data_IF_609489929696
#
_entry.id   IF_609489929696
#
_cell.length_a   1.000
_cell.length_b   1.000
_cell.length_c   1.000
_cell.angle_alpha   90.00
_cell.angle_beta   90.00
_cell.angle_gamma   90.00
#
_symmetry.space_group_name_H-M   'P 1'
#
loop_
_entity.id
_entity.type
_entity.pdbx_description
1 polymer ?
#
# COMPACT_ATOMS: atom_id res chain seq x y z
N UNK A 1 20.45 6.35 19.71
CA UNK A 1 19.84 6.18 18.66
C UNK A 1 18.19 6.23 19.56
N UNK A 2 17.07 5.88 18.39
CA UNK A 2 15.82 6.42 18.71
C UNK A 2 15.03 5.28 18.95
N UNK A 3 14.01 4.98 19.70
CA UNK A 3 13.50 3.42 19.93
C UNK A 3 12.00 3.47 19.30
N UNK A 4 11.72 2.38 18.85
CA UNK A 4 10.37 2.78 18.02
C UNK A 4 9.59 1.47 17.89
N UNK A 5 8.32 1.14 18.89
CA UNK A 5 7.60 0.22 18.69
C UNK A 5 6.12 0.36 17.91
N UNK A 6 6.37 -0.63 16.63
CA UNK A 6 5.80 -0.79 15.56
C UNK A 6 4.93 -1.68 15.64
N UNK A 7 3.23 -1.57 15.80
CA UNK A 7 2.48 -2.30 15.55
C UNK A 7 1.38 -1.78 14.45
N UNK A 8 2.28 -3.30 13.68
CA UNK A 8 1.36 -3.17 12.09
C UNK A 8 -0.01 -3.80 11.76
N UNK A 9 -0.32 -3.72 10.87
CA UNK A 9 -1.29 -4.30 10.18
C UNK A 9 -0.89 -5.48 9.32
N UNK A 10 -0.01 -5.40 8.71
CA UNK A 10 0.01 -6.65 7.69
C UNK A 10 2.04 -7.27 8.72
N UNK A 11 2.09 -8.67 8.39
CA UNK A 11 3.63 -9.55 8.71
C UNK A 11 4.35 -8.25 7.72
N UNK A 12 5.90 -8.77 8.16
CA UNK A 12 6.58 -8.04 7.50
C UNK A 12 7.51 -9.30 6.15
N UNK A 13 6.84 -10.47 6.46
CA UNK A 13 7.23 -11.25 5.14
C UNK A 13 5.84 -11.41 4.25
N UNK A 14 5.23 -12.50 3.28
CA UNK A 14 6.47 -11.84 2.32
C UNK A 14 6.94 -11.03 1.34
N UNK A 15 6.09 -9.91 1.54
CA UNK A 15 6.08 -8.95 0.66
C UNK A 15 5.63 -7.68 1.20
N UNK A 16 6.85 -6.76 0.94
CA UNK A 16 7.05 -5.13 1.74
C UNK A 16 5.52 -4.14 1.65
N UNK A 17 4.98 -3.67 2.41
CA UNK A 17 4.08 -2.84 2.75
C UNK A 17 4.56 -1.51 2.92
N UNK A 18 3.68 -0.33 2.85
CA UNK A 18 3.92 0.95 3.81
C UNK A 18 4.33 0.71 5.12
N UNK A 19 3.87 -0.31 5.60
CA UNK A 19 4.99 -0.66 7.37
C UNK A 19 6.56 -1.07 7.31
N UNK A 20 6.82 -1.56 6.48
CA UNK A 20 8.34 -2.25 6.24
C UNK A 20 8.82 -1.03 5.69
N UNK A 21 8.01 -0.60 4.28
CA UNK A 21 8.83 0.50 3.63
C UNK A 21 9.05 1.82 4.90
N UNK A 22 8.42 2.14 5.43
CA UNK A 22 8.47 3.35 6.47
C UNK A 22 9.93 3.06 7.11
N UNK A 23 9.55 1.62 7.89
CA UNK A 23 10.20 1.50 9.23
C UNK A 23 11.42 1.14 9.09
N UNK A 24 11.99 0.38 7.49
CA UNK A 24 13.05 0.36 7.26
C UNK A 24 13.78 1.51 6.63
N UNK A 25 13.76 2.94 7.24
CA UNK A 25 14.45 4.10 6.10
C UNK A 25 14.08 4.86 7.58
N UNK A 26 13.79 4.94 8.90
CA UNK A 26 13.81 5.71 9.63
C UNK A 26 15.55 5.58 10.25
N UNK A 27 16.20 7.16 10.26
CA UNK A 27 17.34 6.83 9.94
C UNK A 27 17.89 6.86 12.20
N UNK A 28 18.66 6.34 12.36
CA UNK A 28 18.82 6.06 13.66
C UNK A 28 17.90 5.85 14.86
N UNK A 29 17.48 4.63 14.01
CA UNK A 29 16.31 3.98 15.32
C UNK A 29 16.73 2.64 15.28
N UNK A 30 16.21 2.04 16.55
CA UNK A 30 16.19 0.81 17.17
C UNK A 30 14.69 0.32 17.01
N UNK A 31 14.29 -0.73 16.23
CA UNK A 31 12.89 -0.75 16.18
C UNK A 31 12.06 -1.86 16.66
N UNK A 32 11.39 -2.22 17.36
CA UNK A 32 10.21 -3.34 17.65
C UNK A 32 9.13 -3.59 16.86
N UNK A 33 9.08 -4.28 16.07
CA UNK A 33 7.97 -4.44 14.70
C UNK A 33 7.39 -5.45 15.32
N UNK A 34 6.02 -5.41 15.26
CA UNK A 34 5.01 -6.30 15.82
C UNK A 34 3.72 -6.82 14.73
N UNK A 35 4.40 -7.99 13.99
CA UNK A 35 3.08 -8.41 13.19
C UNK A 35 1.95 -8.44 13.95
N UNK A 36 1.02 -8.39 12.71
CA UNK A 36 -0.19 -8.56 13.45
C UNK A 36 -0.73 -10.11 13.85
N UNK A 37 -2.06 -9.62 14.84
CA UNK A 37 -2.24 -10.83 15.35
C UNK A 37 -3.21 -11.93 14.80
N UNK A 38 -3.40 -12.80 14.39
CA UNK A 38 -3.80 -13.83 14.45
C UNK A 38 -5.33 -14.71 15.11
N UNK A 39 -6.28 -14.41 14.32
CA UNK A 39 -7.60 -14.78 15.73
C UNK A 39 -7.42 -16.20 15.97
N UNK A 40 -8.17 -16.48 17.24
CA UNK A 40 -8.04 -18.31 17.47
C UNK A 40 -8.91 -18.93 16.42
N UNK A 41 -9.98 -18.33 15.69
CA UNK A 41 -10.73 -19.06 14.48
C UNK A 41 -10.24 -18.80 13.16
N UNK A 42 -8.97 -18.31 13.00
CA UNK A 42 -8.48 -18.20 11.78
C UNK A 42 -8.31 -19.68 11.13
N UNK A 43 -7.34 -20.67 11.91
CA UNK A 43 -7.07 -21.93 11.42
C UNK A 43 -8.96 -23.04 10.98
N UNK A 44 -9.88 -22.34 11.32
CA UNK A 44 -11.28 -23.00 11.13
C UNK A 44 -11.42 -22.28 9.12
N UNK A 45 -10.94 -21.02 9.03
CA UNK A 45 -11.48 -20.92 7.85
C UNK A 45 -10.13 -21.12 6.92
N UNK A 46 -8.67 -21.05 7.29
CA UNK A 46 -7.63 -21.30 6.53
C UNK A 46 -6.71 -21.85 7.66
N UNK A 47 -6.44 -23.04 7.06
CA UNK A 47 -5.31 -23.79 8.02
C UNK A 47 -4.04 -23.37 7.54
N UNK A 48 -3.87 -22.96 7.08
CA UNK A 48 -2.55 -22.24 6.71
C UNK A 48 -2.08 -21.47 7.83
N UNK A 49 -3.34 -20.93 8.56
CA UNK A 49 -3.12 -19.81 9.88
C UNK A 49 -2.71 -20.24 10.97
N UNK A 50 -2.82 -21.82 10.69
CA UNK A 50 -2.75 -22.47 12.33
C UNK A 50 -0.97 -22.40 13.09
N UNK A 51 -0.02 -21.71 12.21
CA UNK A 51 1.05 -21.94 12.69
C UNK A 51 1.10 -20.47 13.58
N UNK A 52 0.72 -19.52 13.34
CA UNK A 52 0.06 -17.64 13.58
C UNK A 52 0.00 -18.18 14.85
N UNK A 53 -1.09 -19.00 15.40
CA UNK A 53 -1.58 -19.20 16.90
C UNK A 53 -0.16 -19.44 18.03
N UNK A 54 0.89 -19.83 17.64
CA UNK A 54 1.79 -19.93 18.39
C UNK A 54 3.20 -19.48 18.01
N UNK A 55 3.13 -18.47 16.79
CA UNK A 55 4.25 -17.84 16.40
C UNK A 55 5.02 -16.80 17.25
N UNK A 56 3.80 -16.27 18.31
CA UNK A 56 4.40 -15.31 19.24
C UNK A 56 5.22 -15.81 20.62
N UNK A 57 5.58 -17.40 20.52
CA UNK A 57 6.33 -17.64 21.18
C UNK A 57 7.85 -17.92 20.66
N UNK A 58 8.09 -17.65 19.83
CA UNK A 58 9.26 -17.70 18.38
C UNK A 58 10.05 -16.15 18.90
N UNK A 59 11.84 -16.66 19.12
CA UNK A 59 12.33 -15.84 18.74
C UNK A 59 12.48 -14.89 17.87
N UNK A 60 12.53 -13.40 17.90
CA UNK A 60 12.64 -12.43 17.10
C UNK A 60 13.44 -12.85 15.95
N UNK A 61 13.00 -11.97 14.82
CA UNK A 61 13.63 -12.09 13.35
C UNK A 61 14.37 -10.89 13.32
N UNK A 62 15.01 -10.94 12.70
CA UNK A 62 15.97 -9.72 12.66
C UNK A 62 16.80 -9.39 10.94
N UNK A 63 15.19 -9.44 10.27
CA UNK A 63 15.65 -8.49 8.72
C UNK A 63 16.37 -7.73 8.36
N UNK A 64 16.53 -6.99 9.44
CA UNK A 64 17.93 -5.89 9.45
C UNK A 64 18.39 -5.96 10.82
N UNK A 65 19.66 -5.11 10.81
CA UNK A 65 20.53 -5.06 12.36
C UNK A 65 19.88 -4.33 13.18
N UNK A 66 19.20 -3.39 12.78
CA UNK A 66 18.72 -2.35 13.64
C UNK A 66 16.95 -2.83 13.82
N UNK A 67 16.47 -4.07 13.32
CA UNK A 67 14.73 -4.50 13.28
C UNK A 67 14.45 -5.43 13.44
N UNK A 68 13.71 -5.66 15.04
CA UNK A 68 13.74 -7.11 15.08
C UNK A 68 12.11 -7.11 15.57
N UNK A 69 11.27 -8.54 14.64
CA UNK A 69 9.99 -8.34 14.22
C UNK A 69 9.79 -9.59 15.65
N UNK A 70 8.75 -9.51 15.84
CA UNK A 70 7.87 -10.37 16.41
C UNK A 70 6.42 -10.48 16.29
N UNK A 71 5.97 -11.95 16.56
CA UNK A 71 4.58 -12.05 16.15
C UNK A 71 3.61 -11.46 17.26
N UNK A 72 2.09 -10.85 17.11
CA UNK A 72 1.67 -10.35 18.27
C UNK A 72 0.74 -11.98 18.97
N UNK A 73 0.45 -11.79 20.08
CA UNK A 73 -0.34 -12.77 20.51
C UNK A 73 -1.56 -13.12 19.58
N UNK A 74 -2.40 -14.76 20.11
CA UNK A 74 -4.13 -14.74 18.92
C UNK A 74 -4.46 -14.15 19.85
N UNK A 75 -5.82 -13.25 19.53
CA UNK A 75 -6.80 -12.36 20.16
C UNK A 75 -8.44 -13.26 19.94
N UNK A 76 -8.76 -13.07 20.96
CA UNK A 76 -10.29 -13.32 20.49
C UNK A 76 -11.32 -12.72 19.22
N UNK A 77 -11.88 -13.82 18.47
CA UNK A 77 -12.89 -13.12 17.12
C UNK A 77 -13.52 -12.04 17.50
N UNK A 78 -14.15 -10.97 16.94
CA UNK A 78 -15.48 -10.44 16.71
C UNK A 78 -14.90 -9.13 17.39
N UNK A 79 -13.69 -8.80 17.71
CA UNK A 79 -13.25 -7.66 18.11
C UNK A 79 -13.88 -6.28 17.64
N UNK A 80 -13.90 -6.29 16.12
CA UNK A 80 -14.31 -5.20 15.17
C UNK A 80 -16.07 -5.15 15.78
N UNK A 81 -16.47 -5.78 16.32
CA UNK A 81 -17.65 -5.85 16.67
C UNK A 81 -18.16 -5.59 17.90
N UNK A 82 -17.50 -6.40 18.78
CA UNK A 82 -17.84 -5.87 20.20
C UNK A 82 -16.67 -5.41 21.09
N UNK A 83 -16.26 -4.11 21.38
CA UNK A 83 -15.41 -3.32 22.27
C UNK A 83 -14.55 -3.90 23.55
N UNK A 84 -15.76 -4.79 24.01
CA UNK A 84 -14.90 -5.40 25.36
C UNK A 84 -14.00 -6.13 24.82
N UNK A 85 -14.52 -6.96 23.69
CA UNK A 85 -13.62 -7.96 23.41
C UNK A 85 -12.20 -7.25 22.91
N UNK A 86 -12.53 -6.43 22.37
CA UNK A 86 -11.25 -5.45 22.08
C UNK A 86 -10.38 -4.94 23.03
N UNK A 87 -10.65 -4.51 23.96
CA UNK A 87 -10.27 -3.89 25.37
C UNK A 87 -9.55 -5.23 25.81
N UNK A 88 -10.21 -6.64 26.18
CA UNK A 88 -9.39 -7.96 26.68
C UNK A 88 -8.75 -8.29 26.08
N UNK A 89 -8.36 -8.73 24.26
CA UNK A 89 -7.07 -8.24 23.14
C UNK A 89 -6.26 -7.70 23.77
N UNK A 90 -6.66 -5.76 23.75
CA UNK A 90 -5.62 -4.69 23.64
C UNK A 90 -4.84 -5.33 25.10
N UNK A 91 -5.47 -5.33 26.31
CA UNK A 91 -5.04 -5.74 27.54
C UNK A 91 -3.69 -6.86 27.09
N UNK A 92 -4.04 -7.72 26.45
CA UNK A 92 -3.35 -8.87 26.61
C UNK A 92 -1.91 -8.79 25.49
N UNK A 93 -2.43 -8.10 24.29
CA UNK A 93 -1.67 -7.87 23.57
C UNK A 93 -0.38 -6.49 24.63
N UNK A 94 -0.56 -5.37 25.02
CA UNK A 94 -0.10 -4.48 25.70
C UNK A 94 0.86 -4.90 26.99
N UNK A 95 1.01 -6.32 27.44
CA UNK A 95 1.50 -6.69 28.60
C UNK A 95 2.59 -7.65 27.97
N UNK A 96 2.61 -8.16 26.55
CA UNK A 96 3.53 -9.04 25.44
C UNK A 96 4.40 -7.96 25.38
N UNK A 97 3.69 -7.07 24.41
CA UNK A 97 5.02 -5.76 24.16
C UNK A 97 5.47 -4.66 24.77
N UNK A 98 4.94 -4.68 26.19
CA UNK A 98 6.31 -4.27 27.54
C UNK A 98 6.94 -5.17 27.78
N UNK A 99 6.62 -6.52 27.65
CA UNK A 99 7.72 -7.70 28.22
C UNK A 99 8.56 -7.37 27.16
N UNK A 100 8.63 -7.39 25.81
CA UNK A 100 9.52 -7.14 24.72
C UNK A 100 10.15 -6.22 24.99
N UNK A 101 9.48 -5.02 24.97
CA UNK A 101 9.93 -3.64 25.28
C UNK A 101 11.36 -3.81 26.08
N UNK A 102 10.75 -4.50 27.89
CA UNK A 102 11.88 -4.59 28.94
C UNK A 102 12.83 -5.57 28.46
N UNK A 103 12.53 -6.84 27.61
CA UNK A 103 13.68 -7.62 27.34
C UNK A 103 14.80 -6.82 26.48
N UNK A 104 14.42 -6.36 25.64
CA UNK A 104 15.42 -5.06 24.95
C UNK A 104 15.81 -4.16 25.58
N UNK A 105 15.43 -3.37 26.45
CA UNK A 105 15.95 -2.03 27.39
C UNK A 105 14.70 -1.16 26.49
N UNK A 106 13.93 -1.40 25.53
CA UNK A 106 12.84 -0.11 25.53
C UNK A 106 12.68 0.79 26.35
N UNK A 107 13.13 2.05 26.56
CA UNK A 107 12.45 2.98 27.30
C UNK A 107 12.25 4.10 26.29
N UNK A 108 11.38 5.20 26.94
CA UNK A 108 11.05 6.53 26.05
C UNK A 108 10.62 5.98 24.21
N UNK A 109 10.01 5.27 24.04
CA UNK A 109 9.71 4.93 22.95
C UNK A 109 9.00 5.79 21.80
N UNK A 110 9.04 5.91 20.56
CA UNK A 110 7.87 6.28 19.87
C UNK A 110 7.15 4.95 19.16
N UNK A 111 5.82 5.78 19.64
CA UNK A 111 4.57 4.10 19.98
C UNK A 111 4.05 4.61 18.57
N UNK A 112 4.36 3.80 16.98
CA UNK A 112 3.74 3.74 15.89
C UNK A 112 2.91 2.76 15.66
N UNK A 113 1.63 3.07 15.56
CA UNK A 113 0.73 2.16 15.08
C UNK A 113 -0.29 2.21 13.87
N UNK A 114 -1.09 0.99 13.70
CA UNK A 114 -1.55 1.64 11.92
C UNK A 114 -2.89 0.69 11.87
N UNK A 115 -3.52 0.79 13.18
CA UNK A 115 -4.78 -0.04 13.32
C UNK A 115 -5.50 0.94 14.06
N UNK A 116 -6.87 1.33 14.03
CA UNK A 116 -7.97 1.49 15.00
C UNK A 116 -8.18 0.80 16.27
N UNK A 117 -8.16 0.10 15.79
CA UNK A 117 -8.37 -1.12 17.53
C UNK A 117 -7.51 -0.86 18.36
N UNK A 118 -5.98 -0.35 18.34
CA UNK A 118 -5.05 0.07 19.36
C UNK A 118 -5.54 1.25 20.23
N UNK A 119 -6.65 1.95 19.66
CA UNK A 119 -7.16 3.25 20.55
C UNK A 119 -7.56 2.62 22.13
N UNK A 120 -7.31 1.22 22.35
CA UNK A 120 -7.58 0.67 23.94
C UNK A 120 -6.21 0.18 24.32
N UNK A 121 -5.21 0.21 23.30
CA UNK A 121 -3.74 -0.15 23.76
C UNK A 121 -3.05 0.79 24.16
N UNK A 122 -3.14 1.70 23.36
CA UNK A 122 -1.84 2.83 23.01
C UNK A 122 -1.76 3.41 24.87
N UNK A 123 -2.94 3.63 25.54
CA UNK A 123 -2.93 3.83 27.13
C UNK A 123 -1.67 3.15 27.93
N UNK A 124 -1.81 1.92 27.34
CA UNK A 124 -1.32 0.76 28.49
C UNK A 124 0.19 0.72 28.37
N UNK A 125 0.89 1.11 26.97
CA UNK A 125 2.63 1.04 26.58
C UNK A 125 2.75 2.42 26.52
N UNK A 126 3.77 2.26 27.86
CA UNK A 126 4.41 3.49 27.70
C UNK A 126 5.40 3.92 26.68
N UNK A 127 5.33 5.09 26.62
CA UNK A 127 5.60 5.78 25.30
C UNK A 127 5.86 7.81 25.72
N UNK A 128 6.69 8.11 25.08
CA UNK A 128 6.97 9.51 24.90
C UNK A 128 6.07 10.10 23.94
N UNK A 129 6.12 9.25 22.75
CA UNK A 129 5.39 10.17 21.48
C UNK A 129 4.26 8.84 21.24
N UNK A 130 3.39 9.36 20.38
CA UNK A 130 1.95 8.79 19.68
C UNK A 130 2.04 9.06 18.36
N UNK A 131 2.28 8.12 17.31
CA UNK A 131 2.17 8.02 15.74
C UNK A 131 0.86 6.99 15.46
N UNK A 132 -0.09 7.90 14.57
CA UNK A 132 -0.79 6.83 14.04
C UNK A 132 -0.77 7.04 12.33
N UNK A 133 -0.29 5.84 11.93
CA UNK A 133 -0.12 6.65 10.07
C UNK A 133 -1.63 5.65 9.58
N UNK A 134 -2.72 6.15 9.04
CA UNK A 134 -3.76 6.01 8.52
C UNK A 134 -3.77 5.48 6.92
N UNK A 135 -3.81 3.62 6.51
CA UNK A 135 -3.10 3.51 5.34
C UNK A 135 -4.47 3.21 4.44
N UNK A 136 -5.75 2.98 5.13
CA UNK A 136 -6.71 2.70 4.65
C UNK A 136 -7.92 3.22 5.29
N UNK A 137 -9.16 3.35 4.50
CA UNK A 137 -10.47 3.11 5.41
C UNK A 137 -10.79 1.95 5.96
N UNK A 138 -10.13 1.70 7.18
CA UNK A 138 -10.97 0.18 8.50
C UNK A 138 -11.89 0.11 7.98
N UNK A 139 -13.12 0.96 8.44
CA UNK A 139 -14.63 0.57 8.55
C UNK A 139 -15.11 -0.05 6.97
N UNK A 140 -14.24 0.30 5.94
CA UNK A 140 -14.90 -0.20 4.33
C UNK A 140 -14.51 -1.69 4.36
N UNK A 141 -13.51 -2.05 5.34
CA UNK A 141 -13.14 -3.53 4.84
C UNK A 141 -14.10 -4.70 4.89
N UNK A 142 -15.63 -4.08 5.19
CA UNK A 142 -16.79 -5.44 5.49
C UNK A 142 -16.65 -6.64 6.33
N UNK A 143 -17.35 -7.62 5.71
CA UNK A 143 -17.48 -8.86 6.83
C UNK A 143 -18.07 -8.77 8.17
N UNK A 144 -17.50 -9.53 9.27
CA UNK A 144 -18.19 -9.12 10.46
C UNK A 144 -17.25 -8.00 11.07
N UNK A 145 -17.42 -7.07 10.93
CA UNK A 145 -17.37 -5.65 11.33
C UNK A 145 -18.53 -4.66 11.85
N UNK A 146 -18.38 -3.67 12.72
CA UNK A 146 -19.30 -2.37 13.21
C UNK A 146 -18.43 -2.05 12.24
N UNK A 147 -18.89 -0.44 11.37
CA UNK A 147 -18.03 0.48 10.78
C UNK A 147 -18.12 1.36 11.59
N UNK A 148 -20.01 1.82 12.10
CA UNK A 148 -19.82 2.62 13.51
C UNK A 148 -18.57 2.87 14.30
N UNK A 149 -18.57 1.57 15.19
CA UNK A 149 -17.43 1.25 15.76
C UNK A 149 -16.01 1.31 15.71
N UNK A 150 -15.76 1.03 14.16
CA UNK A 150 -14.27 0.85 13.94
C UNK A 150 -14.02 2.08 13.74
N UNK A 151 -15.06 3.34 13.03
CA UNK A 151 -15.22 4.99 13.12
C UNK A 151 -14.62 5.46 14.06
N UNK A 152 -15.25 5.13 14.96
CA UNK A 152 -15.05 5.81 16.40
C UNK A 152 -13.98 5.30 17.04
N UNK A 153 -13.37 4.85 16.88
CA UNK A 153 -11.83 3.54 17.62
C UNK A 153 -10.87 4.67 16.72
N UNK A 154 -11.21 4.73 15.73
CA UNK A 154 -10.07 5.56 15.24
C UNK A 154 -10.41 6.96 15.54
N UNK A 155 -11.34 7.74 15.30
CA UNK A 155 -11.47 9.13 15.98
C UNK A 155 -10.74 9.61 17.28
N UNK A 156 -10.96 8.10 18.14
CA UNK A 156 -10.57 8.22 19.20
C UNK A 156 -8.92 7.97 19.36
N UNK A 157 -8.78 7.18 18.74
CA UNK A 157 -7.15 7.03 18.47
C UNK A 157 -6.17 8.02 17.68
N UNK A 158 -6.88 9.13 16.40
CA UNK A 158 -6.32 10.00 16.04
C UNK A 158 -5.98 10.96 17.22
N UNK A 159 -7.17 11.21 17.98
CA UNK A 159 -7.39 12.22 19.01
C UNK A 159 -6.13 12.31 20.35
N UNK A 160 -5.91 11.03 20.24
CA UNK A 160 -4.55 10.66 21.30
C UNK A 160 -2.92 10.90 21.03
N UNK A 161 -2.57 10.94 19.53
CA UNK A 161 -1.91 10.97 18.89
C UNK A 161 -1.33 12.59 19.06
N UNK A 162 0.50 12.30 19.12
CA UNK A 162 1.07 13.65 18.75
C UNK A 162 1.25 14.07 17.14
N UNK A 163 1.04 12.91 16.65
CA UNK A 163 0.76 13.21 14.95
C UNK A 163 0.56 12.25 14.45
N UNK A 164 -0.58 12.24 13.26
CA UNK A 164 -1.45 11.18 12.40
C UNK A 164 -0.92 11.73 10.60
N UNK A 165 -0.64 10.84 10.39
CA UNK A 165 -0.55 10.13 8.91
C UNK A 165 -1.58 9.95 8.17
N UNK A 166 -1.88 10.39 6.70
CA UNK A 166 -2.55 9.41 6.09
C UNK A 166 -2.32 9.16 4.40
N UNK A 167 -2.83 8.78 3.96
CA UNK A 167 -2.52 8.18 2.93
C UNK A 167 -3.08 9.04 1.66
N UNK A 168 -3.94 9.45 2.10
CA UNK A 168 -5.15 9.91 1.16
C UNK A 168 -5.86 11.58 1.89
N UNK A 169 -6.14 12.30 0.67
CA UNK A 169 -6.92 13.73 0.64
C UNK A 169 -7.46 13.41 2.30
N UNK A 170 -8.65 12.44 1.39
CA UNK A 170 -10.65 12.20 2.40
C UNK A 170 -9.75 11.44 3.45
N UNK A 171 -9.29 10.50 3.76
CA UNK A 171 -8.48 9.96 5.12
C UNK A 171 -8.08 10.85 5.93
N UNK A 172 -7.43 11.96 5.29
CA UNK A 172 -6.91 13.07 6.61
C UNK A 172 -7.80 13.91 6.85
N UNK A 173 -8.35 14.39 6.16
CA UNK A 173 -9.93 15.43 6.14
C UNK A 173 -10.77 14.91 7.41
N UNK A 174 -10.55 13.60 7.17
CA UNK A 174 -12.23 12.90 7.71
C UNK A 174 -10.97 12.94 9.43
N UNK A 175 -9.96 12.86 9.61
CA UNK A 175 -9.28 12.43 10.96
C UNK A 175 -8.58 13.94 11.12
N UNK A 176 -8.66 14.80 10.77
CA UNK A 176 -8.43 16.29 11.23
C UNK A 176 -9.70 16.83 11.86
N UNK A 177 -10.92 16.17 11.94
CA UNK A 177 -12.01 16.48 13.16
C UNK A 177 -11.32 16.20 14.32
N UNK A 178 -10.52 15.30 14.70
CA UNK A 178 -10.48 14.53 15.77
C UNK A 178 -8.59 14.85 15.89
N UNK A 179 -7.71 15.05 15.41
CA UNK A 179 -6.16 15.61 15.11
C UNK A 179 -5.88 16.10 14.04
N UNK A 180 -6.13 17.83 14.29
CA UNK A 180 -5.71 19.07 13.58
C UNK A 180 -4.73 19.01 12.51
N UNK A 181 -3.76 18.65 13.27
CA UNK A 181 -2.34 18.29 12.70
C UNK A 181 -1.71 17.20 11.37
N UNK A 182 -3.38 16.40 11.37
CA UNK A 182 -3.26 14.87 10.27
C UNK A 182 -2.72 15.84 9.23
N UNK A 183 -1.33 14.89 8.74
CA UNK A 183 -0.59 15.34 7.64
C UNK A 183 -0.95 14.77 6.60
N UNK A 184 -1.26 15.04 5.30
CA UNK A 184 -1.26 13.59 4.11
C UNK A 184 0.14 13.28 3.68
N UNK A 185 0.66 12.10 3.89
CA UNK A 185 1.44 11.41 2.85
C UNK A 185 0.72 10.50 2.43
N UNK A 186 1.44 9.83 1.02
CA UNK A 186 0.99 9.56 0.00
C UNK A 186 1.57 8.16 0.02
N UNK A 187 1.52 7.08 -0.34
CA UNK A 187 2.87 5.88 -0.61
C UNK A 187 3.54 6.61 -1.38
N UNK A 188 4.36 5.62 -1.50
CA UNK A 188 5.44 5.82 -2.37
C UNK A 188 6.14 4.58 -3.00
N UNK A 189 7.10 4.68 -4.33
CA UNK A 189 7.84 3.81 -4.94
C UNK A 189 9.07 3.19 -4.31
N UNK A 190 9.84 2.21 -4.80
CA UNK A 190 11.04 1.73 -4.75
C UNK A 190 11.81 2.42 -5.98
N UNK A 191 11.93 3.64 -5.83
CA UNK A 191 12.42 4.58 -6.97
C UNK A 191 13.79 3.70 -7.65
N UNK A 192 15.12 3.00 -6.79
CA UNK A 192 15.87 2.65 -7.49
C UNK A 192 15.47 1.50 -8.48
N UNK A 193 14.68 0.37 -7.88
CA UNK A 193 14.24 -0.61 -8.36
C UNK A 193 13.34 -0.02 -9.81
N UNK A 194 12.33 0.87 -9.52
CA UNK A 194 11.54 1.13 -11.35
C UNK A 194 12.45 2.20 -11.91
N UNK A 195 13.08 2.35 -11.38
CA UNK A 195 13.82 3.59 -12.74
C UNK A 195 14.94 2.60 -13.74
N UNK A 196 15.49 1.67 -13.21
CA UNK A 196 16.00 0.00 -13.64
C UNK A 196 15.09 0.12 -15.10
N UNK A 197 13.90 -0.09 -15.25
CA UNK A 197 12.74 0.18 -16.38
C UNK A 197 12.95 1.38 -17.64
N UNK A 198 13.88 2.37 -17.84
CA UNK A 198 14.22 3.43 -18.45
C UNK A 198 15.84 2.74 -19.08
N UNK A 199 16.08 1.65 -18.45
CA UNK A 199 17.27 1.40 -19.41
C UNK A 199 16.79 0.30 -20.11
N UNK A 200 17.69 -0.36 -21.08
CA UNK A 200 17.24 -1.13 -21.77
C UNK A 200 17.64 -2.50 -20.82
N UNK A 201 16.41 -3.17 -20.87
CA UNK A 201 15.88 -4.45 -19.84
C UNK A 201 16.16 -5.84 -21.11
N UNK A 202 16.17 -6.84 -20.63
CA UNK A 202 15.83 -8.40 -21.25
C UNK A 202 14.69 -8.53 -21.86
N UNK A 203 13.95 -9.16 -22.81
CA UNK A 203 12.53 -9.21 -22.89
C UNK A 203 12.66 -10.62 -22.41
N UNK A 204 11.43 -10.39 -21.26
CA UNK A 204 11.01 -11.91 -20.52
C UNK A 204 10.44 -12.64 -21.69
N UNK A 205 10.95 -14.12 -21.34
CA UNK A 205 10.41 -15.22 -22.06
C UNK A 205 8.87 -15.14 -22.67
N UNK A 206 7.97 -15.03 -21.97
CA UNK A 206 6.38 -14.94 -22.00
C UNK A 206 5.60 -13.44 -22.40
N UNK A 207 6.37 -12.89 -22.70
CA UNK A 207 6.50 -10.95 -23.10
C UNK A 207 7.36 -11.45 -24.70
N UNK A 208 8.17 -12.00 -24.98
CA UNK A 208 8.43 -12.22 -26.23
C UNK A 208 7.95 -12.34 -27.72
N UNK A 209 6.51 -12.89 -27.69
CA UNK A 209 6.21 -12.75 -28.87
C UNK A 209 4.75 -11.68 -28.87
N UNK A 210 4.22 -11.48 -27.94
CA UNK A 210 3.49 -10.75 -27.75
C UNK A 210 4.07 -9.32 -28.55
N UNK A 211 2.62 -8.65 -29.69
CA UNK A 211 3.14 -7.44 -30.58
C UNK A 211 3.19 -6.64 -30.07
N UNK A 212 3.62 -5.57 -30.44
CA UNK A 212 3.37 -3.71 -29.96
C UNK A 212 2.68 -3.43 -30.56
N UNK A 213 1.93 -2.31 -30.48
CA UNK A 213 2.23 -1.78 -28.76
C UNK A 213 1.15 -2.48 -27.64
N UNK A 214 2.57 -2.41 -26.75
CA UNK A 214 1.96 -3.18 -25.21
C UNK A 214 1.63 -2.61 -24.18
N UNK A 215 0.01 -2.47 -23.96
CA UNK A 215 -0.44 -1.41 -22.68
C UNK A 215 -0.40 -2.11 -21.65
N UNK A 216 0.27 -2.43 -20.46
CA UNK A 216 0.40 -2.78 -19.38
C UNK A 216 -0.18 -2.47 -18.11
N UNK A 217 -0.50 -3.37 -17.59
CA UNK A 217 -1.08 -3.48 -15.95
C UNK A 217 -0.43 -4.22 -15.17
N UNK A 218 0.10 -3.33 -14.30
CA UNK A 218 0.39 -5.09 -12.56
C UNK A 218 -0.03 -4.46 -11.56
N UNK A 219 -0.93 -5.34 -11.07
CA UNK A 219 -1.31 -5.25 -10.03
C UNK A 219 -2.40 -6.71 -9.86
N UNK A 220 -3.17 -6.23 -8.55
CA UNK A 220 -4.14 -7.39 -8.21
C UNK A 220 -5.29 -7.20 -9.22
N UNK A 221 -5.89 -8.10 -10.05
CA UNK A 221 -6.55 -7.89 -10.33
C UNK A 221 -8.08 -8.31 -9.97
N UNK A 222 -8.84 -7.11 -9.29
CA UNK A 222 -9.66 -7.21 -8.10
C UNK A 222 -10.57 -6.05 -8.57
N UNK A 223 -11.75 -6.22 -7.89
CA UNK A 223 -13.39 -5.56 -8.36
C UNK A 223 -12.91 -4.06 -8.44
N UNK A 224 -11.45 -3.26 -7.62
CA UNK A 224 -11.44 -1.66 -7.84
C UNK A 224 -10.96 -1.32 -9.14
N UNK A 225 -10.68 -2.47 -9.91
CA UNK A 225 -10.07 -1.83 -11.56
C UNK A 225 -11.56 -1.93 -12.76
N UNK A 226 -11.14 -0.75 -13.44
CA UNK A 226 -12.00 -0.17 -14.30
C UNK A 226 -11.77 -1.53 -15.87
N UNK A 227 -12.28 -2.39 -15.83
CA UNK A 227 -12.18 -3.32 -16.92
C UNK A 227 -13.05 -3.23 -18.33
N UNK A 228 -14.38 -2.02 -18.03
CA UNK A 228 -14.93 -1.70 -19.00
C UNK A 228 -14.41 -0.98 -20.30
N UNK A 229 -12.77 -0.34 -20.10
CA UNK A 229 -12.42 0.30 -20.48
C UNK A 229 -11.49 -0.44 -21.05
N UNK A 230 -10.49 -1.42 -20.39
CA UNK A 230 -9.31 -2.34 -21.01
C UNK A 230 -10.82 -3.12 -22.38
N UNK A 231 -11.45 -3.40 -21.79
CA UNK A 231 -12.47 -4.65 -22.74
C UNK A 231 -13.16 -3.47 -23.90
N UNK A 232 -13.48 -2.56 -23.74
CA UNK A 232 -13.92 -1.48 -25.09
C UNK A 232 -12.10 -1.83 -26.08
N UNK A 233 -11.59 -1.21 -25.26
CA UNK A 233 -10.51 -0.85 -26.15
C UNK A 233 -9.43 -2.05 -26.88
N UNK A 234 -9.64 -3.17 -26.15
CA UNK A 234 -8.99 -4.38 -26.76
C UNK A 234 -10.43 -4.77 -27.69
N UNK A 235 -11.25 -4.62 -27.97
CA UNK A 235 -12.40 -5.04 -28.82
C UNK A 235 -12.06 -3.59 -29.78
N UNK A 236 -11.90 -2.94 -29.85
CA UNK A 236 -11.95 -1.53 -30.70
C UNK A 236 -10.61 -1.63 -31.61
N UNK A 237 -9.55 -1.83 -31.06
CA UNK A 237 -8.44 -2.01 -31.25
C UNK A 237 -7.69 -3.20 -31.17
N UNK A 238 -8.59 -4.47 -32.11
CA UNK A 238 -7.13 -5.86 -31.89
C UNK A 238 -5.99 -5.69 -32.45
N UNK A 239 -5.58 -4.97 -33.24
CA UNK A 239 -4.11 -4.74 -33.77
C UNK A 239 -2.88 -4.01 -31.71
N UNK A 240 -3.41 -3.81 -31.14
CA UNK A 240 -3.17 -3.64 -29.91
C UNK A 240 -2.63 -5.00 -28.89
N UNK A 241 -1.75 -5.10 -28.15
CA UNK A 241 -2.07 -6.03 -27.11
C UNK A 241 -1.88 -5.64 -25.65
N UNK A 242 -2.82 -5.85 -24.86
CA UNK A 242 -3.40 -5.76 -23.46
C UNK A 242 -2.17 -6.39 -22.48
N UNK A 243 -1.39 -6.09 -21.75
CA UNK A 243 -0.60 -7.12 -20.55
C UNK A 243 -0.92 -7.47 -19.25
N UNK A 244 -1.65 -8.13 -18.73
CA UNK A 244 -2.03 -7.60 -17.40
C UNK A 244 -0.99 -8.94 -15.76
N UNK A 245 -0.20 -8.25 -15.75
CA UNK A 245 0.26 -8.92 -14.63
C UNK A 245 -0.37 -8.79 -13.34
N UNK A 246 -0.41 -10.01 -12.64
CA UNK A 246 -1.31 -10.02 -11.17
C UNK A 246 -1.58 -10.93 -11.01
N UNK A 247 -1.99 -11.46 -9.75
CA UNK A 247 -3.64 -12.71 -9.36
C UNK A 247 -4.82 -12.25 -9.06
N UNK A 248 -5.67 -12.56 -10.00
CA UNK A 248 -7.18 -12.55 -10.04
C UNK A 248 -7.68 -12.66 -8.56
N UNK A 249 -8.58 -11.79 -8.06
CA UNK A 249 -8.77 -12.38 -6.96
C UNK A 249 -10.27 -12.62 -7.06
N UNK A 250 -10.81 -13.85 -5.84
CA UNK A 250 -12.25 -14.10 -5.74
C UNK A 250 -13.15 -13.03 -6.52
N UNK A 251 -14.42 -13.25 -6.59
CA UNK A 251 -15.43 -12.00 -6.93
C UNK A 251 -15.36 -11.12 -8.45
N UNK A 252 -13.98 -11.79 -9.10
CA UNK A 252 -14.22 -10.35 -10.20
C UNK A 252 -14.01 -11.68 -11.34
N UNK A 253 -15.61 -10.97 -11.91
CA UNK A 253 -15.15 -11.77 -13.39
C UNK A 253 -14.56 -11.40 -14.86
N UNK A 254 -13.48 -11.72 -15.43
CA UNK A 254 -12.79 -11.56 -16.33
C UNK A 254 -12.90 -12.54 -17.79
N UNK A 255 -14.08 -13.19 -17.70
CA UNK A 255 -14.46 -14.26 -18.70
C UNK A 255 -14.37 -13.35 -20.12
N UNK A 256 -14.86 -12.36 -20.25
CA UNK A 256 -14.39 -11.48 -21.27
C UNK A 256 -13.46 -11.21 -21.88
N UNK A 257 -12.45 -11.07 -21.01
CA UNK A 257 -10.91 -10.21 -21.35
C UNK A 257 -10.67 -11.67 -21.79
N UNK A 258 -10.56 -12.96 -20.99
CA UNK A 258 -9.99 -14.47 -21.10
C UNK A 258 -10.36 -14.53 -22.49
N UNK A 259 -11.72 -13.88 -23.38
CA UNK A 259 -12.03 -14.82 -24.32
C UNK A 259 -10.79 -14.22 -25.49
N UNK A 260 -10.59 -13.16 -25.41
CA UNK A 260 -9.93 -12.21 -26.27
C UNK A 260 -8.65 -12.35 -26.47
N UNK A 261 -8.03 -12.61 -28.32
CA UNK A 261 -6.96 -12.79 -28.14
C UNK A 261 -5.58 -11.80 -28.23
N UNK A 262 -5.67 -10.58 -27.80
CA UNK A 262 -5.10 -9.57 -27.88
C UNK A 262 -4.53 -9.41 -26.43
N UNK A 263 -5.39 -10.29 -25.48
CA UNK A 263 -5.24 -9.58 -23.74
C UNK A 263 -4.45 -10.98 -23.35
N UNK A 264 -3.74 -10.65 -22.66
CA UNK A 264 -2.35 -11.74 -22.37
C UNK A 264 -2.16 -11.52 -20.66
N UNK A 265 -2.86 -12.53 -19.75
CA UNK A 265 -2.81 -12.61 -18.39
C UNK A 265 -1.39 -13.64 -17.83
N UNK A 266 -0.50 -12.46 -17.92
CA UNK A 266 1.06 -13.41 -17.62
C UNK A 266 1.15 -13.91 -15.76
N UNK A 267 0.02 -13.84 -14.96
CA UNK A 267 -0.16 -14.13 -13.77
C UNK A 267 0.70 -12.93 -12.94
N UNK A 268 1.21 -13.34 -11.49
CA UNK A 268 1.90 -12.80 -10.99
C UNK A 268 3.45 -13.29 -11.07
N UNK A 269 3.71 -12.34 -11.01
CA UNK A 269 5.50 -11.93 -11.28
C UNK A 269 6.45 -11.57 -9.95
N UNK A 270 7.15 -12.15 -9.60
CA UNK A 270 8.14 -11.35 -8.56
C UNK A 270 8.33 -10.03 -8.99
N UNK A 271 8.31 -9.53 -7.53
CA UNK A 271 8.38 -7.68 -7.76
C UNK A 271 10.19 -7.48 -8.11
N UNK A 272 10.95 -8.21 -7.94
CA UNK A 272 12.69 -7.88 -8.71
C UNK A 272 12.81 -8.38 -10.06
N UNK A 273 11.57 -8.63 -10.78
CA UNK A 273 11.13 -9.14 -12.48
C UNK A 273 10.11 -7.94 -12.84
N UNK A 274 9.31 -6.75 -12.35
CA UNK A 274 8.48 -6.00 -13.11
C UNK A 274 9.05 -5.32 -13.37
N UNK A 275 11.08 -4.56 -13.36
CA UNK A 275 11.33 -3.54 -14.39
C UNK A 275 11.13 -3.94 -15.47
N UNK A 276 11.83 -5.46 -15.63
CA UNK A 276 11.91 -5.96 -17.23
C UNK A 276 10.35 -6.09 -17.96
N UNK A 277 9.59 -6.58 -17.47
CA UNK A 277 8.35 -6.31 -17.95
C UNK A 277 8.01 -4.59 -18.46
N UNK A 278 8.06 -4.03 -17.57
CA UNK A 278 8.03 -2.56 -17.66
C UNK A 278 8.39 -1.96 -18.77
N UNK A 279 10.12 -2.11 -19.23
CA UNK A 279 10.43 -1.92 -20.01
C UNK A 279 10.04 -2.13 -21.39
N UNK A 280 9.34 -2.36 -21.21
CA UNK A 280 8.57 -3.23 -22.91
C UNK A 280 7.11 -3.12 -23.13
N UNK A 281 6.75 -2.20 -22.51
CA UNK A 281 5.37 -1.43 -22.04
C UNK A 281 5.44 -0.62 -23.12
N UNK A 282 4.38 -0.33 -24.16
CA UNK A 282 4.72 1.02 -25.15
C UNK A 282 4.26 2.27 -23.65
N UNK A 283 2.76 1.73 -23.16
CA UNK A 283 2.85 2.56 -21.76
C UNK A 283 1.74 1.62 -20.84
N UNK A 284 1.65 2.58 -19.55
CA UNK A 284 1.41 1.52 -18.29
C UNK A 284 0.40 2.15 -18.07
N UNK A 285 -0.77 1.19 -17.77
CA UNK A 285 -2.29 1.22 -17.78
C UNK A 285 -2.98 1.80 -16.15
N UNK A 286 -2.96 2.64 -15.18
CA UNK A 286 -3.20 2.79 -14.29
C UNK A 286 -4.94 2.66 -14.10
N UNK A 287 -5.91 1.42 -14.10
CA UNK A 287 -7.50 1.78 -14.04
C UNK A 287 -7.86 1.38 -12.56
N UNK A 288 -8.00 2.57 -12.39
CA UNK A 288 -9.39 2.69 -10.85
C UNK A 288 -10.39 2.96 -11.69
N UNK A 289 -11.77 2.06 -10.98
CA UNK A 289 -13.08 2.22 -11.20
C UNK A 289 -13.40 3.25 -10.02
N UNK A 290 -14.53 4.10 -10.93
CA UNK A 290 -15.11 5.19 -9.87
C UNK A 290 -15.70 4.62 -8.59
N UNK A 291 -15.49 5.17 -7.41
CA UNK A 291 -16.68 4.49 -6.40
C UNK A 291 -15.99 5.40 -5.37
N UNK A 292 -17.08 5.27 -4.25
CA UNK A 292 -16.75 5.83 -2.81
C UNK A 292 -15.28 5.83 -2.38
N UNK A 293 -14.81 4.47 -2.69
CA UNK A 293 -13.67 4.49 -1.76
C UNK A 293 -12.34 4.89 -2.48
N UNK A 294 -12.86 5.32 -3.83
CA UNK A 294 -11.22 5.45 -4.67
C UNK A 294 -10.68 7.22 -4.18
N UNK A 295 -11.16 7.73 -4.09
CA UNK A 295 -10.50 8.79 -3.02
C UNK A 295 -9.90 8.74 -1.53
N UNK A 296 -9.87 7.32 -1.10
CA UNK A 296 -9.34 6.58 0.04
C UNK A 296 -8.10 6.39 -0.33
N UNK A 297 -8.15 6.00 -1.59
CA UNK A 297 -6.51 5.08 -2.25
C UNK A 297 -5.64 5.96 -2.70
N UNK A 298 -4.38 5.48 -2.21
CA UNK A 298 -3.27 6.00 -2.69
C UNK A 298 -2.80 4.61 -3.62
N UNK A 299 -2.51 4.97 -4.99
CA UNK A 299 -2.18 4.29 -5.75
C UNK A 299 -0.48 4.03 -6.22
N UNK A 300 0.01 3.13 -5.07
CA UNK A 300 1.26 2.60 -5.27
C UNK A 300 1.92 2.39 -6.64
N UNK A 301 1.12 1.64 -7.32
CA UNK A 301 1.65 1.10 -8.59
C UNK A 301 1.72 2.57 -9.68
N UNK A 302 0.89 3.70 -9.53
CA UNK A 302 1.08 4.87 -10.27
C UNK A 302 2.61 5.50 -9.78
N UNK A 303 3.17 5.40 -8.42
CA UNK A 303 4.35 5.55 -8.70
C UNK A 303 5.53 4.72 -8.85
N UNK A 304 5.53 3.83 -9.18
CA UNK A 304 5.96 2.74 -9.16
C UNK A 304 6.26 2.93 -11.08
N UNK A 305 5.30 3.47 -12.06
CA UNK A 305 5.37 3.59 -12.72
C UNK A 305 6.01 4.98 -13.48
N UNK A 306 5.64 6.29 -12.82
CA UNK A 306 6.26 7.76 -12.58
C UNK A 306 8.06 7.18 -12.85
N UNK A 307 8.17 6.33 -12.03
CA UNK A 307 9.66 6.17 -11.73
C UNK A 307 9.91 5.07 -13.24
N UNK A 308 9.32 4.73 -14.23
CA UNK A 308 10.20 4.00 -14.89
C UNK A 308 10.02 5.20 -16.28
N UNK A 309 9.67 6.30 -16.24
CA UNK A 309 9.61 7.20 -17.35
C UNK A 309 8.66 6.68 -18.72
N UNK A 310 8.11 5.62 -18.51
CA UNK A 310 7.28 5.45 -19.55
C UNK A 310 5.94 6.06 -19.19
N UNK A 311 5.47 6.53 -21.04
CA UNK A 311 4.06 7.14 -20.29
C UNK A 311 2.88 6.22 -20.01
N UNK A 312 1.96 6.90 -19.55
CA UNK A 312 0.44 6.34 -18.38
C UNK A 312 0.06 7.00 -19.24
N UNK A 313 -1.31 6.15 -18.97
CA UNK A 313 -2.80 6.39 -19.17
C UNK A 313 -3.32 5.81 -18.19
N UNK A 314 -4.59 6.78 -17.60
CA UNK A 314 -4.94 6.28 -16.58
C UNK A 314 -6.15 6.56 -16.11
N UNK A 315 -7.30 6.33 -15.38
CA UNK A 315 -9.11 6.73 -15.19
C UNK A 315 -8.75 7.57 -14.62
N UNK A 316 -9.14 8.35 -14.14
CA UNK A 316 -9.15 9.97 -13.46
C UNK A 316 -9.41 9.87 -11.45
N UNK A 317 -9.19 7.84 -11.60
CA UNK A 317 -9.20 7.82 -9.88
C UNK A 317 -7.68 6.79 -9.99
N UNK A 318 -7.27 7.21 -8.37
CA UNK A 318 -8.09 8.05 -7.47
C UNK A 318 -7.84 9.48 -7.81
N UNK A 319 -8.08 10.43 -7.41
CA UNK A 319 -8.00 11.85 -7.16
C UNK A 319 -6.74 12.18 -6.98
N UNK A 320 -5.70 11.69 -6.41
CA UNK A 320 -4.21 12.11 -6.44
C UNK A 320 -3.54 12.02 -7.37
N UNK A 321 -3.92 11.40 -8.61
CA UNK A 321 -2.82 11.34 -9.83
C UNK A 321 -3.85 12.72 -10.22
N UNK A 322 -4.69 13.24 -10.26
CA UNK A 322 -5.05 14.40 -11.38
C UNK A 322 -3.75 16.00 -11.16
N UNK A 323 -2.84 15.51 -9.63
CA UNK A 323 -1.46 16.67 -9.97
C UNK A 323 -0.50 16.37 -10.75
N UNK A 324 -0.54 14.74 -11.46
CA UNK A 324 0.21 14.46 -12.45
C UNK A 324 0.06 14.66 -13.97
N UNK A 325 -1.56 15.38 -13.89
CA UNK A 325 -2.17 15.30 -15.60
C UNK A 325 -1.36 15.99 -16.48
N UNK A 326 -0.01 17.11 -16.48
CA UNK A 326 0.43 17.30 -17.68
C UNK A 326 1.58 16.16 -17.64
N UNK A 327 1.85 15.01 -17.29
CA UNK A 327 2.82 14.16 -17.51
C UNK A 327 2.27 12.53 -17.71
N UNK A 328 0.90 12.72 -17.71
CA UNK A 328 -0.02 11.58 -17.96
C UNK A 328 -1.41 11.50 -19.00
N UNK A 329 -1.80 10.89 -19.74
CA UNK A 329 -3.03 11.45 -19.96
C UNK A 329 -4.38 10.16 -19.32
N UNK A 330 -5.37 11.47 -19.26
CA UNK A 330 -6.46 10.83 -18.08
C UNK A 330 -7.81 10.60 -18.96
N UNK A 331 -8.83 9.60 -18.63
CA UNK A 331 -9.84 8.88 -19.36
C UNK A 331 -10.84 8.87 -18.67
N UNK A 332 -12.26 9.42 -18.83
CA UNK A 332 -13.36 8.99 -18.06
C UNK A 332 -14.55 8.61 -18.54
N UNK A 333 -14.07 7.49 -20.09
CA UNK A 333 -15.17 6.97 -20.90
C UNK A 333 -14.22 6.32 -21.49
N UNK A 334 -14.65 4.84 -22.01
CA UNK A 334 -13.80 3.92 -22.74
C UNK A 334 -13.42 4.84 -24.09
N UNK A 335 -13.81 5.42 -24.28
CA UNK A 335 -13.66 5.94 -26.13
C UNK A 335 -12.75 7.39 -25.81
N UNK A 336 -12.50 8.00 -24.36
CA UNK A 336 -11.43 8.90 -24.11
C UNK A 336 -9.96 7.85 -23.98
N UNK A 337 -10.41 6.60 -23.04
CA UNK A 337 -9.46 5.75 -22.82
C UNK A 337 -8.35 5.35 -24.48
N UNK A 338 -8.98 4.87 -25.36
CA UNK A 338 -8.70 4.65 -26.70
C UNK A 338 -7.73 5.67 -27.02
N UNK A 339 -8.47 6.70 -27.10
CA UNK A 339 -7.93 8.39 -27.53
C UNK A 339 -6.48 8.42 -27.01
N UNK A 340 -6.32 8.11 -25.26
CA UNK A 340 -5.43 8.57 -24.54
C UNK A 340 -4.58 7.67 -24.87
N UNK A 341 -5.08 6.35 -25.12
CA UNK A 341 -4.10 5.23 -25.44
C UNK A 341 -3.40 5.33 -26.70
N UNK A 342 -4.26 5.95 -27.51
CA UNK A 342 -3.46 6.48 -29.15
C UNK A 342 -2.53 7.73 -28.95
N UNK A 343 -2.79 8.88 -27.91
CA UNK A 343 -1.93 10.01 -27.64
C UNK A 343 -0.50 9.33 -26.63
N UNK A 344 -0.56 8.50 -26.13
CA UNK A 344 0.57 7.72 -25.45
C UNK A 344 1.51 7.22 -26.05
N UNK A 345 1.17 7.01 -27.16
CA UNK A 345 1.91 6.33 -28.80
C UNK A 345 3.51 6.87 -28.96
N UNK A 346 2.47 8.68 -28.99
CA UNK A 346 2.90 9.48 -29.56
C UNK A 346 3.92 10.14 -28.48
N UNK A 347 3.91 9.81 -27.11
CA UNK A 347 4.06 10.77 -26.04
C UNK A 347 5.96 10.42 -26.20
N UNK A 348 7.15 10.36 -27.25
CA UNK A 348 7.95 10.26 -26.90
C UNK A 348 9.25 11.07 -26.83
N UNK A 349 8.58 12.45 -26.44
CA UNK A 349 9.65 13.56 -25.79
C UNK A 349 10.50 13.25 -24.34
N UNK A 350 11.92 13.65 -24.94
CA UNK A 350 13.12 12.85 -23.25
C UNK A 350 12.53 13.90 -22.59
N UNK A 351 12.08 15.01 -22.29
CA UNK A 351 11.43 16.17 -21.48
C UNK A 351 10.47 15.35 -20.73
N UNK A 352 9.73 15.08 -21.72
CA UNK A 352 8.21 14.34 -20.25
C UNK A 352 8.64 13.01 -19.58
N UNK A 353 9.52 11.91 -20.21
CA UNK A 353 9.79 11.03 -19.74
C UNK A 353 11.08 11.47 -18.91
N UNK A 354 11.93 12.30 -18.56
CA UNK A 354 12.64 12.75 -17.37
C UNK A 354 11.59 13.76 -16.43
N UNK A 355 10.48 14.09 -16.84
CA UNK A 355 10.08 14.95 -15.83
C UNK A 355 8.73 13.61 -15.48
N UNK A 356 8.69 12.89 -15.87
CA UNK A 356 7.88 11.71 -14.92
C UNK A 356 8.99 10.89 -14.31
N UNK A 357 10.45 10.61 -14.38
CA UNK A 357 11.50 9.89 -13.97
C UNK A 357 11.69 10.97 -12.78
N UNK A 358 11.55 12.16 -12.81
CA UNK A 358 11.77 13.34 -11.49
C UNK A 358 10.27 13.27 -10.41
N UNK A 359 9.15 13.21 -11.02
CA UNK A 359 7.88 13.13 -10.08
C UNK A 359 8.41 11.60 -9.35
N UNK A 360 8.49 10.94 -9.81
CA UNK A 360 8.76 9.08 -9.38
C UNK A 360 9.63 9.18 -8.33
N UNK A 361 11.00 9.53 -8.74
CA UNK A 361 11.69 9.94 -7.44
C UNK A 361 10.96 10.87 -6.63
N UNK A 362 10.70 12.14 -6.51
CA UNK A 362 9.77 12.87 -5.86
C UNK A 362 8.77 11.88 -4.91
N UNK A 363 8.44 11.44 -5.36
CA UNK A 363 6.99 10.01 -4.50
C UNK A 363 8.04 8.51 -4.33
N UNK A 364 9.26 8.38 -4.31
CA UNK A 364 10.30 7.70 -3.56
C UNK A 364 10.10 7.43 -2.31
N UNK A 365 9.93 5.82 -1.83
CA UNK A 365 9.76 5.75 -0.36
C UNK A 365 10.53 6.68 0.68
N UNK A 366 12.06 6.81 -0.05
CA UNK A 366 12.94 7.50 0.85
C UNK A 366 12.48 8.92 1.28
N UNK A 367 12.07 9.87 0.03
CA UNK A 367 11.23 10.96 -0.34
C UNK A 367 10.07 11.30 1.01
N UNK A 368 9.28 10.14 0.98
CA UNK A 368 7.99 9.95 2.12
C UNK A 368 8.70 10.03 3.03
N UNK A 369 9.73 9.04 3.69
CA UNK A 369 10.30 8.97 4.45
C UNK A 369 10.75 9.79 5.95
N UNK A 370 11.61 10.49 4.78
CA UNK A 370 12.43 11.58 4.94
C UNK A 370 11.25 12.92 5.44
N UNK A 371 10.39 13.50 4.78
CA UNK A 371 8.92 14.11 5.03
C UNK A 371 8.36 13.79 6.19
N UNK A 372 8.52 12.27 6.58
CA UNK A 372 7.82 12.12 8.24
C UNK A 372 8.68 12.45 8.84
N UNK A 373 10.23 12.24 9.05
CA UNK A 373 10.79 11.94 9.79
C UNK A 373 11.20 13.78 10.12
N UNK A 374 11.03 14.91 9.09
CA UNK A 374 11.13 16.23 9.55
C UNK A 374 10.07 16.54 9.92
N UNK A 375 8.39 16.31 9.85
CA UNK A 375 7.66 16.85 10.25
C UNK A 375 7.88 16.16 11.66
N UNK A 376 8.50 15.28 12.21
CA UNK A 376 8.00 14.47 13.39
C UNK A 376 9.54 14.94 14.36
N UNK A 377 10.68 15.80 13.80
CA UNK A 377 11.63 16.46 14.34
C UNK A 377 11.56 17.56 14.46
N UNK A 378 10.45 18.70 14.08
CA UNK A 378 10.00 19.76 14.29
C UNK A 378 9.26 19.63 15.43
N UNK A 379 8.73 18.80 15.68
CA UNK A 379 7.53 18.73 16.51
C UNK A 379 8.14 18.02 18.23
N UNK A 380 9.49 17.89 17.90
CA UNK A 380 10.24 17.02 18.93
C UNK A 380 9.90 15.56 19.13
N UNK A 381 8.93 15.27 18.42
CA UNK A 381 9.07 13.95 18.66
C UNK A 381 9.53 13.10 18.41
N UNK A 382 10.81 12.95 17.12
CA UNK A 382 11.99 11.96 17.12
C UNK A 382 12.96 12.80 17.02
#
# INVERSE_FOLDING_TARGET
MRKIVCLATSPWYPIPTRKQQVMSRIPDAEILYFDPSVTYLAPLKDKAARPGLSNYKKEGVHPQENITVYSLPPVLPFFYKFRWINKLNQRRMARFVRRKMREHGFTDVLLWVYSPVTADLVDLVPHKGLVYDCVDRHSAYGGLMDPVLVDRMELELAGKTDRTFATADALAERLRAAQPNTVMIPNGANFERFVQAAQPQPVPEDLRDIPHPIFGFVGALQSCIEYDYLEAAAKARPDWSFVLIGKEKPGVDLTALHAMPNVHFLGLKPNEQLPQYLAHFDACLNLFAKSDLSKDVSPLKFYEYLATGHPIVSTRQPDQILQYAPLIEIADSPEEFIAACEASLTDTAPERTKARIEAGRACSWDSRVAQMCEILQEQGIL
#
